data_IF_005954354387
#
_entry.id   IF_005954354387
#
_cell.length_a   1.000
_cell.length_b   1.000
_cell.length_c   1.000
_cell.angle_alpha   90.00
_cell.angle_beta   90.00
_cell.angle_gamma   90.00
#
_symmetry.space_group_name_H-M   'P 1'
#
loop_
_entity.id
_entity.type
_entity.pdbx_description
1 polymer ?
#
# COMPACT_ATOMS: atom_id res chain seq x y z
N UNK A 1 7.75 32.67 -14.25
CA UNK A 1 7.71 31.07 -13.99
C UNK A 1 9.06 30.62 -14.68
N UNK A 2 10.13 30.44 -14.18
CA UNK A 2 11.53 29.77 -14.73
C UNK A 2 11.16 27.76 -14.42
N UNK A 3 11.42 27.13 -16.18
CA UNK A 3 11.54 26.08 -16.31
C UNK A 3 12.49 25.59 -16.32
N UNK A 4 13.22 24.98 -15.02
CA UNK A 4 13.79 24.03 -14.65
C UNK A 4 13.90 23.27 -15.85
N UNK A 5 15.26 23.85 -17.00
CA UNK A 5 15.72 22.41 -18.02
C UNK A 5 16.26 21.16 -16.98
N UNK A 6 15.39 20.00 -17.08
CA UNK A 6 15.66 19.00 -16.74
C UNK A 6 17.47 18.76 -17.76
N UNK A 7 18.26 18.09 -16.66
CA UNK A 7 19.25 17.91 -17.31
C UNK A 7 19.56 17.19 -17.95
N UNK A 8 19.88 16.42 -19.33
CA UNK A 8 19.89 14.82 -19.95
C UNK A 8 20.18 13.60 -19.03
N UNK A 9 18.91 13.03 -19.03
CA UNK A 9 19.69 11.55 -18.15
C UNK A 9 20.20 10.64 -18.75
N UNK A 10 21.37 10.54 -19.08
CA UNK A 10 22.40 9.78 -20.08
C UNK A 10 22.67 8.29 -19.68
N UNK A 11 22.01 8.50 -18.90
CA UNK A 11 21.62 7.22 -18.38
C UNK A 11 20.71 6.51 -17.91
N UNK A 12 20.22 5.13 -18.26
CA UNK A 12 18.95 4.60 -18.03
C UNK A 12 19.29 4.12 -16.79
N UNK A 13 18.41 4.17 -15.89
CA UNK A 13 18.95 4.02 -14.41
C UNK A 13 17.87 2.56 -14.08
N UNK A 14 18.12 1.78 -13.87
CA UNK A 14 17.48 0.33 -13.57
C UNK A 14 17.27 0.31 -12.12
N UNK A 15 15.99 0.06 -11.75
CA UNK A 15 15.76 -0.60 -10.25
C UNK A 15 15.26 -2.14 -10.32
N UNK A 16 15.40 -2.80 -9.14
CA UNK A 16 14.78 -3.61 -8.66
C UNK A 16 14.00 -3.50 -8.22
N UNK A 17 12.75 -3.87 -9.01
CA UNK A 17 11.05 -3.27 -7.96
C UNK A 17 10.42 -4.72 -7.23
N UNK A 18 10.45 -4.49 -5.87
CA UNK A 18 10.27 -5.45 -4.79
C UNK A 18 8.88 -5.38 -4.05
N UNK A 19 8.14 -6.31 -4.45
CA UNK A 19 6.81 -6.54 -3.51
C UNK A 19 6.77 -7.55 -3.27
N UNK A 20 5.98 -7.98 -2.16
CA UNK A 20 5.02 -9.33 -1.82
C UNK A 20 3.84 -9.93 -2.09
N UNK A 21 3.27 -8.96 -3.43
CA UNK A 21 2.53 -9.01 -4.08
C UNK A 21 2.73 -9.86 -5.83
N UNK A 22 1.95 -10.24 -6.66
CA UNK A 22 2.36 -10.76 -8.11
C UNK A 22 2.17 -9.65 -8.31
N UNK A 23 3.11 -8.62 -8.76
CA UNK A 23 3.02 -7.69 -9.46
C UNK A 23 3.22 -7.36 -11.07
N UNK A 24 3.79 -8.39 -11.52
CA UNK A 24 3.42 -8.90 -13.17
C UNK A 24 2.70 -8.82 -13.52
N UNK A 25 1.64 -9.66 -12.74
CA UNK A 25 0.42 -9.96 -12.68
C UNK A 25 -0.53 -8.86 -12.95
N UNK A 26 -0.69 -8.13 -11.91
CA UNK A 26 -1.18 -7.08 -11.34
C UNK A 26 -0.85 -5.49 -12.44
N UNK A 27 0.50 -5.21 -13.01
CA UNK A 27 1.13 -4.72 -13.86
C UNK A 27 0.23 -5.31 -15.37
N UNK A 28 0.40 -5.98 -16.02
CA UNK A 28 -0.66 -6.58 -17.04
C UNK A 28 -2.18 -6.09 -16.80
N UNK A 29 -2.55 -6.47 -15.73
CA UNK A 29 -3.98 -5.98 -15.54
C UNK A 29 -4.52 -4.87 -15.68
N UNK A 30 -3.13 -3.84 -15.27
CA UNK A 30 -3.28 -2.57 -15.33
C UNK A 30 -3.32 -2.19 -16.35
N UNK A 31 -2.41 -2.39 -17.47
CA UNK A 31 -2.26 -1.97 -19.20
C UNK A 31 -3.92 -2.57 -19.65
N UNK A 32 -4.35 -3.18 -19.12
CA UNK A 32 -6.08 -3.45 -19.38
C UNK A 32 -7.06 -2.82 -18.85
N UNK A 33 -6.49 -2.01 -17.84
CA UNK A 33 -7.85 -1.07 -16.86
C UNK A 33 -8.57 -1.81 -15.68
N UNK A 34 -7.35 -3.20 -15.75
CA UNK A 34 -8.11 -3.77 -14.68
C UNK A 34 -7.79 -4.14 -13.28
N UNK A 35 -6.91 -3.13 -12.94
CA UNK A 35 -6.15 -2.54 -11.99
C UNK A 35 -5.80 -1.65 -11.97
N UNK A 36 -6.06 -0.56 -10.68
CA UNK A 36 -5.40 0.74 -10.63
C UNK A 36 -4.18 0.88 -10.26
N UNK A 37 -2.99 1.24 -10.98
CA UNK A 37 -1.96 1.90 -10.79
C UNK A 37 -1.23 2.30 -9.71
N UNK A 38 -1.50 2.93 -8.92
CA UNK A 38 -1.80 3.57 -7.76
C UNK A 38 -1.48 2.83 -6.37
N UNK A 39 -1.87 1.55 -6.32
CA UNK A 39 -1.52 -0.10 -5.98
C UNK A 39 0.19 -0.55 -6.18
N UNK A 40 0.31 -0.17 -7.38
CA UNK A 40 1.81 -0.40 -8.31
C UNK A 40 3.15 0.57 -7.60
N UNK A 41 2.44 1.41 -6.47
CA UNK A 41 3.50 2.63 -5.86
C UNK A 41 4.30 2.97 -6.92
N UNK A 42 3.64 3.60 -7.84
CA UNK A 42 4.08 4.41 -8.76
C UNK A 42 5.11 3.49 -10.22
N UNK A 43 5.15 2.07 -10.03
CA UNK A 43 5.71 1.67 -11.11
C UNK A 43 5.43 1.68 -12.54
N UNK A 44 4.38 1.84 -12.65
CA UNK A 44 3.54 2.16 -14.20
C UNK A 44 4.05 3.35 -15.10
N UNK A 45 4.54 4.58 -14.25
CA UNK A 45 4.85 5.81 -14.69
C UNK A 45 6.59 5.96 -14.53
N UNK A 46 7.29 4.58 -13.92
CA UNK A 46 8.58 4.72 -14.13
C UNK A 46 9.28 5.09 -15.43
N UNK A 47 8.65 4.04 -16.30
CA UNK A 47 9.57 4.38 -17.57
C UNK A 47 9.16 6.00 -18.52
N UNK A 48 7.86 6.64 -17.96
CA UNK A 48 8.14 8.26 -18.68
C UNK A 48 9.19 8.83 -17.90
N UNK A 49 9.88 8.88 -16.66
CA UNK A 49 10.91 8.71 -15.89
C UNK A 49 12.38 8.61 -16.40
N UNK A 50 12.27 7.53 -17.37
CA UNK A 50 13.60 7.15 -18.16
C UNK A 50 13.64 6.09 -17.19
N UNK A 51 13.27 5.46 -16.53
CA UNK A 51 13.59 4.55 -15.48
C UNK A 51 12.91 3.64 -15.31
N UNK A 52 14.02 1.84 -16.34
CA UNK A 52 13.49 0.89 -16.38
C UNK A 52 13.45 -0.08 -14.86
N UNK A 53 12.43 -0.96 -14.78
CA UNK A 53 12.15 -2.10 -13.80
C UNK A 53 12.35 -3.42 -14.22
N UNK A 54 13.02 -4.32 -13.49
CA UNK A 54 13.20 -5.45 -13.33
C UNK A 54 12.24 -5.38 -11.93
N UNK A 55 11.46 -6.58 -12.47
CA UNK A 55 10.04 -7.03 -11.14
C UNK A 55 10.86 -8.42 -10.73
N UNK A 56 10.37 -7.95 -9.56
CA UNK A 56 10.49 -9.58 -8.11
C UNK A 56 9.67 -10.52 -8.63
N UNK A 57 9.97 -11.46 -8.71
CA UNK A 57 9.29 -12.59 -9.03
C UNK A 57 8.37 -13.39 -7.11
N UNK A 58 7.39 -12.77 -7.54
CA UNK A 58 6.90 -13.05 -6.07
C UNK A 58 6.00 -14.49 -5.99
N UNK A 59 6.70 -14.67 -4.91
CA UNK A 59 6.45 -15.89 -4.14
C UNK A 59 5.42 -16.30 -3.02
N UNK A 60 4.42 -16.86 -2.82
CA UNK A 60 3.47 -16.78 -1.64
C UNK A 60 4.38 -17.73 -0.34
N UNK A 61 4.62 -17.50 0.80
CA UNK A 61 4.80 -18.84 1.74
C UNK A 61 4.18 -17.98 2.92
N UNK A 62 3.82 -19.48 3.30
CA UNK A 62 3.73 -19.11 4.70
C UNK A 62 4.59 -18.98 6.08
N UNK A 63 5.97 -19.28 5.77
CA UNK A 63 6.44 -18.42 6.70
C UNK A 63 7.80 -17.13 6.42
N UNK A 64 7.76 -16.61 7.69
CA UNK A 64 8.72 -15.40 7.26
C UNK A 64 9.74 -15.66 6.64
N UNK A 65 10.37 -16.41 7.04
CA UNK A 65 11.67 -16.83 7.10
C UNK A 65 12.18 -17.73 5.65
N UNK A 66 11.12 -18.45 5.38
CA UNK A 66 11.35 -18.72 3.96
C UNK A 66 10.96 -17.61 3.01
N UNK A 67 10.26 -16.68 2.61
CA UNK A 67 10.45 -15.38 2.30
C UNK A 67 11.49 -14.57 2.10
N UNK A 68 11.86 -14.37 3.49
CA UNK A 68 13.18 -13.94 3.26
C UNK A 68 14.64 -14.75 2.88
N UNK A 69 14.88 -15.95 2.84
CA UNK A 69 15.76 -16.64 2.19
C UNK A 69 15.08 -16.28 0.89
N UNK A 70 13.93 -16.32 0.09
CA UNK A 70 14.02 -16.26 -1.33
C UNK A 70 14.04 -15.24 -2.11
N UNK A 71 13.38 -14.30 -1.26
CA UNK A 71 13.72 -12.72 -1.40
C UNK A 71 14.94 -12.16 -1.62
N UNK A 72 15.94 -12.74 -0.65
CA UNK A 72 17.44 -12.45 -0.58
C UNK A 72 17.88 -13.31 -1.61
N UNK A 73 17.90 -14.09 -2.19
CA UNK A 73 18.35 -15.19 -2.96
C UNK A 73 18.10 -14.47 -4.76
N UNK A 74 16.96 -13.91 -4.72
CA UNK A 74 16.59 -13.48 -5.99
C UNK A 74 17.15 -12.09 -6.14
N UNK A 75 17.21 -11.07 -5.04
CA UNK A 75 17.51 -9.76 -5.06
C UNK A 75 19.33 -9.93 -5.43
N UNK A 76 19.96 -10.73 -4.61
CA UNK A 76 21.39 -10.97 -4.68
C UNK A 76 21.90 -11.76 -6.13
N UNK A 77 21.35 -12.79 -6.18
CA UNK A 77 21.71 -13.54 -7.82
C UNK A 77 20.20 -13.07 -8.66
N UNK A 78 19.95 -11.97 -8.99
CA UNK A 78 19.43 -11.55 -10.34
C UNK A 78 20.11 -11.10 -11.25
N UNK A 79 19.83 -11.96 -12.71
CA UNK A 79 20.74 -12.30 -13.95
C UNK A 79 20.60 -10.58 -14.33
N UNK A 80 19.67 -10.12 -14.52
CA UNK A 80 19.72 -8.49 -15.27
C UNK A 80 20.02 -7.54 -14.16
N UNK A 81 21.10 -6.42 -14.89
CA UNK A 81 21.54 -5.55 -14.01
C UNK A 81 20.50 -4.48 -13.15
N UNK A 82 20.84 -4.13 -12.34
CA UNK A 82 20.09 -2.83 -11.67
C UNK A 82 20.75 -2.06 -10.73
N UNK A 83 20.18 -0.69 -10.79
CA UNK A 83 21.31 0.33 -10.14
C UNK A 83 21.11 0.10 -8.57
N UNK A 84 19.54 0.40 -8.76
CA UNK A 84 18.81 0.63 -7.13
C UNK A 84 17.78 -0.68 -6.35
N UNK A 85 17.73 -1.28 -5.31
CA UNK A 85 16.67 -1.74 -4.58
C UNK A 85 15.55 -0.90 -4.66
N UNK A 86 14.39 -0.92 -4.99
CA UNK A 86 13.24 -0.23 -4.73
C UNK A 86 12.44 -0.68 -4.39
N UNK A 87 11.71 -0.74 -3.26
CA UNK A 87 10.94 -1.78 -2.06
C UNK A 87 9.52 -0.77 -1.88
N UNK A 88 8.35 -1.61 -2.04
CA UNK A 88 7.14 -1.18 -1.52
C UNK A 88 6.97 -1.63 0.31
N UNK A 89 8.00 -2.40 0.59
CA UNK A 89 7.33 -2.64 2.24
C UNK A 89 9.42 -3.48 2.09
N UNK A 90 9.53 -3.80 3.67
CA UNK A 90 10.96 -4.37 4.13
C UNK A 90 10.47 -5.70 4.18
N UNK A 91 9.32 -6.13 4.20
CA UNK A 91 9.25 -7.60 4.58
C UNK A 91 9.53 -8.65 3.65
N UNK A 92 10.49 -9.49 3.97
CA UNK A 92 11.58 -10.13 3.65
C UNK A 92 12.34 -9.61 2.68
N UNK A 93 13.15 -8.37 2.95
CA UNK A 93 14.22 -7.85 2.72
C UNK A 93 15.13 -7.97 3.45
N UNK A 94 14.69 -8.26 4.96
CA UNK A 94 15.50 -7.42 5.82
C UNK A 94 17.17 -7.96 6.14
N UNK A 95 17.27 -9.37 5.42
CA UNK A 95 18.82 -9.32 4.99
C UNK A 95 19.36 -8.82 4.23
N UNK A 96 19.11 -8.33 3.43
CA UNK A 96 19.44 -7.53 1.99
C UNK A 96 19.70 -6.15 2.71
N UNK A 97 18.98 -5.37 3.62
CA UNK A 97 18.86 -4.10 4.60
C UNK A 97 20.06 -4.71 5.35
N UNK A 98 20.53 -5.74 5.83
CA UNK A 98 21.33 -5.85 7.25
C UNK A 98 23.22 -5.97 6.21
N UNK A 99 22.68 -6.52 5.21
CA UNK A 99 24.14 -6.56 4.30
C UNK A 99 24.53 -5.41 3.96
N UNK A 100 23.70 -4.29 3.24
CA UNK A 100 23.98 -2.99 3.44
C UNK A 100 24.06 -2.16 4.37
N UNK A 101 23.26 -2.35 5.25
CA UNK A 101 24.39 -2.02 6.19
C UNK A 101 25.72 -2.02 6.96
N UNK A 102 25.70 -3.11 6.61
CA UNK A 102 27.66 -3.83 6.67
C UNK A 102 28.35 -3.63 5.62
N UNK A 103 27.97 -2.85 4.37
CA UNK A 103 29.06 -2.76 3.00
C UNK A 103 28.74 -4.05 2.53
N UNK A 104 28.32 -5.33 2.36
CA UNK A 104 28.06 -6.28 1.78
C UNK A 104 27.42 -6.08 0.85
N UNK A 105 26.00 -5.64 0.53
CA UNK A 105 25.19 -5.34 -0.90
C UNK A 105 25.52 -3.77 -0.94
N UNK A 106 26.40 -3.43 -2.07
CA UNK A 106 26.69 -2.27 -2.53
C UNK A 106 25.48 -1.14 -3.00
N UNK A 107 24.29 -1.78 -3.54
CA UNK A 107 23.16 -1.01 -4.12
C UNK A 107 22.03 -0.26 -3.28
N UNK A 108 21.93 1.13 -3.45
CA UNK A 108 20.82 2.01 -2.64
C UNK A 108 19.98 1.08 -2.44
N UNK A 109 18.90 1.04 -1.17
CA UNK A 109 18.03 0.73 -0.78
C UNK A 109 17.08 1.69 -1.06
N UNK A 110 15.85 2.05 -1.34
CA UNK A 110 14.53 3.36 -1.56
C UNK A 110 13.41 2.36 -1.12
N UNK A 111 13.16 2.49 -0.13
CA UNK A 111 11.85 2.13 0.35
C UNK A 111 10.85 2.90 0.48
N UNK A 112 9.17 1.89 0.26
CA UNK A 112 8.30 2.83 1.00
C UNK A 112 7.60 2.77 2.66
N UNK A 113 7.98 3.21 3.58
CA UNK A 113 7.67 2.79 5.26
C UNK A 113 6.20 3.77 5.31
N UNK A 114 5.65 2.23 5.64
CA UNK A 114 4.16 2.81 5.73
C UNK A 114 3.72 3.55 7.99
N UNK A 115 4.75 3.11 8.13
CA UNK A 115 4.40 3.52 9.66
C UNK A 115 5.78 4.22 9.98
N UNK A 116 5.58 5.05 11.34
CA UNK A 116 6.86 5.77 11.78
C UNK A 116 8.10 4.58 12.49
N UNK A 117 8.98 5.26 12.70
CA UNK A 117 10.04 4.29 12.91
C UNK A 117 9.99 4.84 14.47
N UNK A 118 10.10 3.80 15.18
CA UNK A 118 9.94 3.56 16.81
C UNK A 118 10.99 3.09 17.59
N UNK A 119 11.29 3.36 18.55
CA UNK A 119 12.07 3.28 19.78
C UNK A 119 11.62 2.00 20.66
N UNK A 120 12.63 0.87 20.20
CA UNK A 120 12.48 -0.56 21.16
C UNK A 120 12.96 -0.44 22.59
N UNK A 121 11.59 -0.62 23.17
CA UNK A 121 12.13 -0.44 24.49
C UNK A 121 13.55 -1.46 25.10
N UNK A 122 13.92 -2.40 24.47
CA UNK A 122 14.74 -3.29 25.12
C UNK A 122 15.93 -2.81 23.90
N UNK A 123 17.04 -2.51 24.69
CA UNK A 123 18.68 -1.98 24.62
C UNK A 123 18.99 -2.93 23.04
N UNK A 124 19.35 -3.75 23.21
CA UNK A 124 19.66 -5.13 22.05
C UNK A 124 18.94 -5.00 21.10
N UNK A 125 17.48 -4.83 20.98
CA UNK A 125 16.57 -4.50 19.83
C UNK A 125 16.64 -3.25 19.52
N UNK A 126 16.98 -2.07 20.06
CA UNK A 126 17.13 -0.78 19.82
C UNK A 126 18.33 -1.13 18.73
N UNK A 127 19.74 -1.94 19.00
CA UNK A 127 20.94 -1.45 18.66
C UNK A 127 20.47 -2.20 17.16
N UNK A 128 19.92 -3.33 17.02
CA UNK A 128 19.78 -4.18 15.78
C UNK A 128 18.89 -3.16 14.95
N UNK A 129 17.97 -2.48 15.23
CA UNK A 129 16.89 -2.02 14.85
C UNK A 129 17.90 -0.54 13.94
N UNK A 130 19.09 0.26 14.73
CA UNK A 130 19.72 1.52 14.47
C UNK A 130 20.50 0.82 13.29
N UNK A 131 20.98 -0.37 13.47
CA UNK A 131 21.77 -1.35 12.36
C UNK A 131 21.06 -1.14 11.37
N UNK A 132 19.27 -1.71 11.02
CA UNK A 132 18.72 -2.36 10.69
C UNK A 132 18.35 -0.66 9.22
N UNK A 133 17.73 0.59 9.81
CA UNK A 133 17.43 1.54 9.58
C UNK A 133 19.32 2.30 8.75
N UNK A 134 20.36 2.05 9.26
CA UNK A 134 21.57 2.23 8.41
C UNK A 134 21.51 1.85 7.03
N UNK A 135 20.93 0.60 6.98
CA UNK A 135 21.06 -0.14 5.78
C UNK A 135 19.95 0.71 4.51
N UNK A 136 18.83 1.37 5.23
CA UNK A 136 18.44 1.78 3.92
C UNK A 136 18.67 3.56 3.64
N UNK A 137 18.48 3.58 2.59
CA UNK A 137 19.20 5.06 1.78
C UNK A 137 18.02 6.19 2.06
N UNK A 138 17.50 5.24 2.02
CA UNK A 138 15.89 6.75 1.27
C UNK A 138 14.67 6.06 1.99
N UNK A 139 14.23 6.10 2.88
CA UNK A 139 12.29 6.42 3.09
C UNK A 139 11.53 6.94 2.51
N UNK A 140 10.33 6.59 2.25
CA UNK A 140 9.69 7.50 1.03
C UNK A 140 8.04 7.07 2.76
N UNK A 141 7.58 8.25 3.02
CA UNK A 141 6.64 8.18 4.28
C UNK A 141 5.25 8.67 3.81
N UNK A 142 4.12 9.19 3.99
CA UNK A 142 3.15 9.15 3.40
C UNK A 142 2.45 10.48 4.47
N UNK A 143 2.93 10.71 5.42
CA UNK A 143 2.96 12.26 6.08
C UNK A 143 4.12 12.92 6.28
N UNK A 144 4.26 14.40 6.93
CA UNK A 144 4.87 15.26 7.60
C UNK A 144 4.63 14.39 9.18
N UNK A 145 3.83 13.75 9.83
CA UNK A 145 3.54 13.66 10.82
C UNK A 145 4.71 12.19 11.14
N UNK A 146 4.44 11.12 10.16
CA UNK A 146 5.05 10.31 10.18
C UNK A 146 6.91 10.46 9.91
N UNK A 147 7.02 11.23 9.30
CA UNK A 147 8.40 11.81 9.32
C UNK A 147 8.83 11.98 10.60
N UNK A 148 8.18 13.29 10.82
CA UNK A 148 8.46 14.29 12.73
C UNK A 148 8.66 13.10 13.39
N UNK A 149 7.72 11.65 13.88
CA UNK A 149 7.76 10.93 14.95
C UNK A 149 9.05 9.75 14.65
N UNK A 150 9.00 9.54 13.31
CA UNK A 150 10.56 8.90 12.60
C UNK A 150 11.65 9.49 13.05
N UNK A 151 12.01 10.83 13.13
CA UNK A 151 13.09 11.87 13.07
C UNK A 151 13.55 11.40 14.90
N UNK A 152 12.35 11.38 16.21
CA UNK A 152 12.42 11.78 17.15
C UNK A 152 13.45 10.38 17.73
N UNK A 153 13.33 8.60 16.85
CA UNK A 153 14.07 8.14 17.52
C UNK A 153 15.66 8.20 17.04
N UNK A 154 16.11 9.61 16.16
CA UNK A 154 17.55 9.36 15.81
C UNK A 154 17.91 8.50 14.95
N UNK A 155 17.38 7.40 14.40
CA UNK A 155 17.78 6.21 13.74
C UNK A 155 18.05 6.47 12.58
N UNK A 156 17.76 7.57 11.28
CA UNK A 156 17.14 7.72 9.98
C UNK A 156 17.77 9.20 10.20
N UNK A 157 18.49 9.49 9.92
CA UNK A 157 19.15 11.30 9.68
C UNK A 157 17.95 11.89 8.89
N UNK A 158 17.42 12.46 8.95
CA UNK A 158 16.32 13.75 7.91
C UNK A 158 16.34 13.70 6.75
N UNK A 159 17.90 13.48 5.98
CA UNK A 159 18.32 13.49 4.61
C UNK A 159 17.44 12.15 4.05
N UNK A 160 17.53 11.19 4.64
CA UNK A 160 17.03 9.81 4.32
C UNK A 160 15.63 9.69 4.18
N UNK A 161 15.13 11.07 4.83
CA UNK A 161 13.05 10.47 4.79
C UNK A 161 12.40 11.32 4.18
N UNK A 162 11.21 11.15 3.27
CA UNK A 162 11.31 12.20 2.00
C UNK A 162 9.57 11.95 2.30
N UNK A 163 8.87 12.98 1.96
CA UNK A 163 7.30 13.07 1.67
C UNK A 163 6.86 12.69 0.92
N UNK A 164 6.13 11.32 0.75
CA UNK A 164 5.52 11.34 -0.76
C UNK A 164 4.13 11.45 -0.27
N UNK A 165 3.57 12.23 -1.72
CA UNK A 165 1.86 12.02 -1.63
C UNK A 165 1.52 10.68 -2.89
N UNK A 166 0.76 10.55 -2.77
CA UNK A 166 0.10 9.34 -3.22
C UNK A 166 -1.42 9.29 -3.32
N UNK A 167 -1.62 9.37 -4.73
CA UNK A 167 -3.19 9.67 -5.33
C UNK A 167 -3.20 8.68 -5.91
N UNK A 168 -4.56 8.88 -6.48
CA UNK A 168 -5.44 8.16 -7.60
C UNK A 168 -4.94 7.96 -8.87
N UNK A 169 -4.61 6.79 -9.76
CA UNK A 169 -4.94 6.32 -10.86
C UNK A 169 -6.08 7.14 -11.70
N UNK A 170 -6.37 7.91 -12.33
CA UNK A 170 -7.50 8.54 -12.57
C UNK A 170 -7.88 8.22 -13.99
N UNK A 171 -7.20 7.96 -14.94
CA UNK A 171 -7.40 6.87 -15.92
C UNK A 171 -8.14 5.56 -15.86
N UNK A 172 -7.42 5.30 -14.84
CA UNK A 172 -7.85 4.00 -14.23
C UNK A 172 -9.60 3.91 -13.95
N UNK A 173 -9.90 4.80 -13.34
CA UNK A 173 -11.63 5.40 -12.45
C UNK A 173 -12.21 5.75 -13.77
N UNK A 174 -11.49 7.04 -14.43
CA UNK A 174 -12.31 7.56 -15.84
C UNK A 174 -12.61 5.84 -16.89
N UNK A 175 -12.02 5.28 -17.00
CA UNK A 175 -12.15 4.13 -17.82
C UNK A 175 -13.85 3.40 -17.41
N UNK A 176 -13.42 2.81 -16.01
CA UNK A 176 -14.51 2.62 -15.32
C UNK A 176 -15.90 3.13 -14.98
N UNK A 177 -15.45 4.76 -15.16
CA UNK A 177 -16.97 5.44 -15.15
C UNK A 177 -17.69 5.32 -16.31
N UNK A 178 -16.56 5.87 -17.51
CA UNK A 178 -17.28 5.26 -19.02
C UNK A 178 -17.87 4.06 -19.38
N UNK A 179 -17.98 3.36 -18.82
CA UNK A 179 -18.56 1.99 -18.71
C UNK A 179 -20.03 2.18 -18.04
N UNK A 180 -19.81 3.56 -17.57
CA UNK A 180 -20.98 2.95 -16.07
C UNK A 180 -22.11 4.38 -16.49
N UNK A 181 -22.39 5.00 -17.64
CA UNK A 181 -23.02 6.42 -18.05
C UNK A 181 -24.10 6.72 -17.35
N UNK A 182 -24.84 5.44 -16.87
CA UNK A 182 -26.61 5.93 -16.57
C UNK A 182 -26.57 5.43 -14.85
N UNK A 183 -25.37 5.10 -14.97
CA UNK A 183 -25.08 4.78 -12.85
C UNK A 183 -25.87 5.98 -12.20
N UNK A 184 -27.09 5.19 -11.51
CA UNK A 184 -27.76 5.82 -10.32
C UNK A 184 -27.24 5.67 -8.87
N UNK A 185 -26.01 6.74 -8.20
CA UNK A 185 -25.75 6.05 -7.22
C UNK A 185 -26.63 6.47 -5.90
N UNK A 186 -27.17 5.23 -5.08
CA UNK A 186 -27.49 4.93 -4.08
C UNK A 186 -27.00 4.70 -2.88
N UNK A 187 -27.33 4.60 -1.33
CA UNK A 187 -26.96 4.22 -0.59
C UNK A 187 -25.28 4.26 -0.42
N UNK A 188 -25.21 3.90 1.01
CA UNK A 188 -23.30 4.21 1.55
C UNK A 188 -22.71 2.60 1.46
N UNK A 189 -21.40 2.79 1.57
CA UNK A 189 -20.61 1.34 1.16
C UNK A 189 -19.99 1.88 2.34
N UNK A 190 -19.14 0.36 2.42
CA UNK A 190 -17.69 0.98 3.49
C UNK A 190 -16.91 -0.25 2.94
N UNK A 191 -15.47 0.44 2.47
CA UNK A 191 -14.49 -1.46 1.93
C UNK A 191 -13.16 -0.89 2.47
N UNK A 192 -12.66 -2.19 2.45
CA UNK A 192 -11.30 -2.38 3.18
C UNK A 192 -11.26 -3.77 3.90
N UNK A 193 -9.99 -4.09 4.23
CA UNK A 193 -9.65 -5.31 5.05
C UNK A 193 -8.73 -4.51 6.24
N UNK A 194 -7.97 -4.00 7.06
CA UNK A 194 -7.35 -3.24 7.97
C UNK A 194 -7.81 -2.83 8.88
N UNK A 195 -7.76 -2.77 9.64
CA UNK A 195 -8.17 -1.90 11.03
C UNK A 195 -8.82 -1.20 10.63
N UNK A 196 -10.34 -1.54 10.38
CA UNK A 196 -11.81 -1.25 10.13
C UNK A 196 -12.74 -0.99 11.84
N UNK A 197 -13.01 -0.27 11.64
CA UNK A 197 -14.37 -0.01 13.27
C UNK A 197 -15.43 -0.71 12.77
N UNK A 198 -15.38 -1.96 12.70
CA UNK A 198 -16.47 -2.41 12.27
C UNK A 198 -17.85 -2.43 13.33
N UNK A 199 -17.72 -2.32 14.91
CA UNK A 199 -18.39 -1.99 15.57
C UNK A 199 -18.83 -0.95 15.86
N UNK A 200 -18.70 -0.27 16.04
CA UNK A 200 -18.98 1.10 15.51
C UNK A 200 -19.70 1.51 14.36
N UNK A 201 -19.23 1.12 13.03
CA UNK A 201 -19.76 1.42 11.60
C UNK A 201 -21.28 0.46 12.01
N UNK A 202 -21.85 -0.59 12.41
CA UNK A 202 -22.66 -1.37 12.47
C UNK A 202 -23.67 -1.10 13.50
N UNK A 203 -23.51 -0.59 14.55
CA UNK A 203 -23.64 -0.09 15.28
C UNK A 203 -24.87 1.34 15.03
N UNK A 204 -23.95 2.49 14.47
CA UNK A 204 -24.20 3.67 13.46
C UNK A 204 -25.54 3.48 12.65
N UNK A 205 -25.36 2.41 11.69
CA UNK A 205 -25.87 2.10 10.81
C UNK A 205 -27.54 1.24 11.08
N UNK A 206 -27.33 0.62 12.01
CA UNK A 206 -28.57 -0.04 12.92
C UNK A 206 -29.19 1.16 13.24
N UNK A 207 -28.75 2.00 14.11
CA UNK A 207 -30.00 3.06 14.81
C UNK A 207 -30.44 4.21 14.00
N UNK A 208 -29.73 4.44 12.67
CA UNK A 208 -30.37 5.18 11.03
C UNK A 208 -31.00 4.55 10.33
N UNK A 209 -30.93 3.25 10.36
CA UNK A 209 -31.85 2.60 9.25
C UNK A 209 -31.63 3.04 7.93
N UNK A 210 -30.30 3.21 7.92
CA UNK A 210 -29.70 3.62 6.49
C UNK A 210 -29.51 2.49 5.52
N UNK A 211 -29.15 2.78 4.21
CA UNK A 211 -28.77 1.27 3.48
C UNK A 211 -27.04 1.29 3.16
N UNK A 212 -26.67 -0.01 4.24
CA UNK A 212 -25.41 -0.05 4.04
C UNK A 212 -24.40 -1.17 3.46
N UNK A 213 -24.05 -1.23 1.95
CA UNK A 213 -23.03 -2.48 1.82
C UNK A 213 -21.77 -2.30 2.51
N UNK A 214 -20.94 -3.29 3.10
CA UNK A 214 -20.04 -3.72 3.96
C UNK A 214 -19.42 -4.57 2.75
N UNK A 215 -18.59 -4.28 2.85
CA UNK A 215 -17.51 -5.07 1.61
C UNK A 215 -15.90 -5.46 2.58
N UNK A 216 -15.82 -6.48 2.90
CA UNK A 216 -14.92 -6.64 3.97
C UNK A 216 -14.24 -8.28 4.29
N UNK A 217 -12.77 -8.35 4.55
CA UNK A 217 -12.42 -9.61 4.67
C UNK A 217 -12.80 -10.25 6.04
N UNK A 218 -13.22 -11.75 6.13
CA UNK A 218 -13.44 -12.70 7.24
C UNK A 218 -12.52 -12.40 8.20
N UNK A 219 -11.22 -11.82 7.82
CA UNK A 219 -10.08 -11.97 8.98
C UNK A 219 -8.90 -11.19 8.22
N UNK A 220 -7.85 -10.00 8.94
CA UNK A 220 -6.78 -9.22 8.66
C UNK A 220 -6.25 -9.37 10.05
N UNK A 221 -4.87 -9.70 9.59
CA UNK A 221 -3.96 -9.59 11.04
C UNK A 221 -4.28 -10.30 12.21
N UNK A 222 -4.61 -9.60 13.36
CA UNK A 222 -5.16 -10.27 14.57
C UNK A 222 -6.38 -10.14 14.39
N UNK A 223 -7.87 -9.50 13.92
CA UNK A 223 -8.76 -9.08 13.73
C UNK A 223 -9.76 -10.38 12.66
N UNK A 224 -10.46 -10.73 13.42
CA UNK A 224 -11.68 -11.55 12.79
C UNK A 224 -12.90 -10.83 12.59
N UNK A 225 -13.02 -10.04 11.68
CA UNK A 225 -14.29 -9.38 11.66
C UNK A 225 -15.49 -10.23 11.56
N UNK A 226 -15.54 -11.23 11.18
CA UNK A 226 -16.22 -12.40 11.09
C UNK A 226 -17.21 -12.69 12.43
N UNK A 227 -16.40 -12.88 13.54
CA UNK A 227 -16.70 -12.65 14.19
C UNK A 227 -17.03 -11.85 15.70
N UNK A 228 -16.52 -10.61 15.22
CA UNK A 228 -17.18 -9.50 15.33
C UNK A 228 -18.62 -9.29 14.61
N UNK A 229 -18.75 -9.47 13.49
CA UNK A 229 -20.16 -8.96 13.37
C UNK A 229 -21.51 -10.08 13.55
N UNK A 230 -21.29 -11.57 13.20
CA UNK A 230 -21.62 -12.76 13.57
C UNK A 230 -23.12 -12.81 15.13
N UNK A 231 -22.55 -11.94 16.30
CA UNK A 231 -23.48 -11.75 17.17
C UNK A 231 -24.28 -10.71 16.79
N UNK A 232 -24.59 -9.81 15.51
CA UNK A 232 -25.25 -8.58 15.72
C UNK A 232 -26.82 -9.30 14.60
N UNK A 233 -27.65 -8.98 15.66
CA UNK A 233 -29.11 -8.75 14.78
C UNK A 233 -29.17 -7.72 13.77
N UNK A 234 -28.77 -7.80 12.81
CA UNK A 234 -28.67 -6.83 11.69
C UNK A 234 -29.68 -6.36 10.65
N UNK A 235 -30.69 -5.67 10.54
CA UNK A 235 -31.74 -4.75 9.90
C UNK A 235 -31.54 -5.25 8.75
N UNK A 236 -32.19 -5.27 7.33
CA UNK A 236 -32.08 -5.34 6.29
C UNK A 236 -31.35 -4.55 5.66
N UNK A 237 -31.44 -3.64 5.67
CA UNK A 237 -31.05 -2.20 5.30
C UNK A 237 -28.97 -2.48 5.18
N UNK A 238 -28.58 -3.62 6.45
CA UNK A 238 -27.12 -3.78 6.34
C UNK A 238 -26.78 -4.94 5.61
N UNK A 239 -26.40 -4.77 4.45
CA UNK A 239 -25.65 -5.60 4.23
C UNK A 239 -24.18 -6.16 3.98
N UNK A 240 -23.62 -7.65 4.18
CA UNK A 240 -22.45 -7.58 4.88
C UNK A 240 -21.72 -8.41 3.53
N UNK A 241 -20.50 -8.00 3.38
CA UNK A 241 -20.17 -8.75 1.71
C UNK A 241 -18.66 -9.33 1.91
N UNK A 242 -18.59 -10.56 2.48
CA UNK A 242 -16.62 -10.93 2.61
C UNK A 242 -15.92 -11.10 1.30
N UNK A 243 -15.06 -10.51 1.46
CA UNK A 243 -14.48 -9.72 0.24
C UNK A 243 -13.04 -10.94 -0.63
N UNK A 244 -12.90 -11.95 -0.12
CA UNK A 244 -11.76 -12.83 -0.20
C UNK A 244 -12.16 -13.60 -1.63
N UNK A 245 -11.59 -13.10 -2.55
CA UNK A 245 -11.76 -12.96 -3.63
C UNK A 245 -12.01 -11.80 -5.05
N UNK A 246 -12.47 -10.68 -4.05
CA UNK A 246 -13.49 -9.37 -5.23
C UNK A 246 -11.97 -8.75 -6.02
N UNK A 247 -12.02 -9.05 -6.87
CA UNK A 247 -11.03 -7.84 -7.94
C UNK A 247 -11.20 -6.15 -7.77
N UNK A 248 -9.94 -5.43 -7.76
CA UNK A 248 -10.41 -4.31 -7.69
C UNK A 248 -11.07 -3.20 -8.72
N UNK A 249 -11.21 -4.38 -9.76
CA UNK A 249 -12.59 -3.53 -11.09
C UNK A 249 -13.74 -3.14 -10.70
N UNK A 250 -14.10 -4.96 -9.84
CA UNK A 250 -15.35 -5.26 -10.09
C UNK A 250 -15.53 -4.41 -8.66
N UNK A 251 -14.98 -4.23 -7.37
CA UNK A 251 -14.94 -3.56 -6.50
C UNK A 251 -15.46 -2.38 -6.71
N UNK A 252 -14.30 -1.51 -7.67
CA UNK A 252 -15.11 -0.21 -8.04
C UNK A 252 -15.84 0.08 -8.54
N UNK A 253 -16.37 -0.68 -9.39
CA UNK A 253 -17.62 -0.92 -10.32
C UNK A 253 -19.27 -0.96 -8.81
N UNK A 254 -18.86 -1.55 -7.86
CA UNK A 254 -19.90 -1.42 -7.04
C UNK A 254 -20.00 0.00 -6.26
N UNK A 255 -18.01 0.27 -5.85
CA UNK A 255 -18.28 1.59 -5.29
C UNK A 255 -18.32 3.27 -5.68
N UNK A 256 -18.36 3.06 -7.54
CA UNK A 256 -19.14 3.64 -8.06
C UNK A 256 -20.81 3.74 -8.02
N UNK A 257 -21.39 2.69 -7.82
CA UNK A 257 -22.93 2.94 -7.80
C UNK A 257 -23.21 3.30 -5.98
N UNK A 258 -22.58 4.07 -5.49
CA UNK A 258 -23.19 4.56 -3.99
C UNK A 258 -22.87 6.00 -3.86
N UNK A 259 -23.81 6.64 -3.42
CA UNK A 259 -23.97 7.94 -3.12
C UNK A 259 -22.41 8.48 -2.05
N UNK A 260 -22.29 7.81 -1.10
CA UNK A 260 -21.16 7.96 -0.10
C UNK A 260 -20.75 6.55 0.45
N UNK A 261 -19.64 6.97 0.52
CA UNK A 261 -17.82 6.01 1.03
C UNK A 261 -17.91 6.08 2.50
N UNK A 262 -17.86 4.87 3.45
CA UNK A 262 -17.54 5.37 5.01
C UNK A 262 -16.25 4.88 5.00
N UNK A 263 -15.18 5.49 5.59
CA UNK A 263 -14.25 4.73 6.37
C UNK A 263 -14.17 4.98 7.72
N UNK A 264 -14.70 3.97 8.31
CA UNK A 264 -14.81 3.40 9.49
C UNK A 264 -13.34 3.09 10.05
N UNK A 265 -12.37 3.68 10.69
CA UNK A 265 -10.96 3.17 11.09
C UNK A 265 -10.67 2.95 12.60
N UNK A 266 -10.49 1.78 12.96
CA UNK A 266 -9.77 1.87 14.27
C UNK A 266 -8.85 3.09 14.86
N UNK A 267 -8.32 3.50 15.56
CA UNK A 267 -7.14 4.51 15.97
C UNK A 267 -5.69 3.90 15.94
N UNK A 268 -5.11 4.08 14.78
CA UNK A 268 -3.60 3.14 15.37
C UNK A 268 -2.76 4.85 14.57
N UNK A 269 -1.40 4.46 15.33
CA UNK A 269 -0.20 5.37 15.04
C UNK A 269 -0.29 5.74 13.65
N UNK A 270 -0.49 5.10 12.69
CA UNK A 270 -0.05 5.22 11.08
C UNK A 270 -1.06 5.20 10.03
N UNK A 271 -1.10 5.96 8.60
CA UNK A 271 -1.81 5.90 8.57
C UNK A 271 -3.03 4.63 7.89
N UNK A 272 -4.62 4.66 8.20
CA UNK A 272 -5.38 3.91 7.99
C UNK A 272 -6.24 4.35 6.62
N UNK A 273 -6.78 3.35 5.98
CA UNK A 273 -7.82 3.54 5.23
C UNK A 273 -7.72 4.74 3.89
N UNK A 274 -6.46 5.13 3.34
CA UNK A 274 -6.16 5.73 2.50
C UNK A 274 -6.24 5.32 1.26
N UNK A 275 -5.76 4.03 0.59
CA UNK A 275 -6.39 3.30 -0.11
C UNK A 275 -7.55 4.12 -0.37
N UNK A 276 -8.55 3.88 0.47
CA UNK A 276 -10.39 4.31 -0.25
C UNK A 276 -10.88 5.05 0.02
N UNK A 277 -9.67 6.10 0.91
CA UNK A 277 -9.82 7.89 0.51
C UNK A 277 -9.52 8.30 -0.21
N UNK A 278 -8.26 7.26 -1.50
CA UNK A 278 -7.93 7.75 -2.89
C UNK A 278 -8.67 7.19 -3.46
N UNK A 279 -9.63 6.37 -3.54
CA UNK A 279 -10.83 5.73 -4.36
C UNK A 279 -11.90 6.68 -4.26
N UNK A 280 -12.40 7.29 -3.22
CA UNK A 280 -13.41 8.12 -2.93
C UNK A 280 -12.65 9.43 -3.83
N UNK A 281 -11.42 10.05 -3.89
CA UNK A 281 -11.13 11.59 -4.18
C UNK A 281 -11.76 10.70 -6.29
N UNK A 282 -11.15 9.38 -6.40
CA UNK A 282 -11.10 9.31 -7.75
C UNK A 282 -12.70 8.96 -8.30
N UNK A 283 -13.31 8.60 -7.89
CA UNK A 283 -15.18 8.91 -8.13
C UNK A 283 -15.51 9.67 -7.85
N UNK A 284 -14.99 10.89 -7.18
CA UNK A 284 -15.89 11.89 -7.09
C UNK A 284 -17.03 11.92 -5.80
N UNK A 285 -17.07 10.87 -4.92
CA UNK A 285 -18.06 10.28 -3.86
C UNK A 285 -17.32 11.10 -2.31
N UNK A 286 -17.93 11.62 -2.15
CA UNK A 286 -18.10 12.06 -0.42
C UNK A 286 -18.14 10.63 0.07
#
# INVERSE_FOLDING_TARGET
>A
MAEKKQAPLNKLLTIYFYHTRLTRESYEEWKEYKFPGHILYGLPLLENYGIHSVMHKCKYFSGRLKLMLYATKEILFCKEKYDVLYATSFRGIEPVIFLRALGLYRKPIVIWHHTAVVTNPKPWREQISRLFYKGIDQMFLFSRKLIQDSQKTRKAPSHKLKLIHWGPDLPFYDHLLAEMPDRKPEGFISTGKENRDVDTLLQAFAATNEKLDLYIAVSCGNINYKKIIDPYALPDSIRIHYTDGVIPYELGKLVARKSCIVICCLDFPYTVGLTTLVEAFALGIP
#
